data_IF_481797485396
#
_entry.id   IF_481797485396
#
_cell.length_a   1.000
_cell.length_b   1.000
_cell.length_c   1.000
_cell.angle_alpha   90.00
_cell.angle_beta   90.00
_cell.angle_gamma   90.00
#
_symmetry.space_group_name_H-M   'P 1'
#
loop_
_entity.id
_entity.type
_entity.pdbx_description
1 polymer ?
#
# COMPACT_ATOMS: atom_id res chain seq x y z
N UNK A 1 49.49 6.80 1.07
CA UNK A 1 49.63 6.13 -0.33
C UNK A 1 47.49 5.88 -0.35
N UNK A 2 47.17 6.37 -1.31
CA UNK A 2 46.10 6.56 -1.70
C UNK A 2 45.73 5.72 -2.58
N UNK A 3 44.45 4.44 -2.19
CA UNK A 3 43.89 3.39 -2.76
C UNK A 3 42.13 3.86 -3.33
N UNK A 4 42.37 4.40 -4.45
CA UNK A 4 40.73 4.74 -5.53
C UNK A 4 40.41 3.69 -6.22
N UNK A 5 39.04 3.04 -4.90
CA UNK A 5 38.25 2.25 -5.52
C UNK A 5 36.95 2.65 -5.86
N UNK A 6 36.52 2.37 -7.65
CA UNK A 6 36.37 2.58 -8.86
C UNK A 6 34.93 1.37 -8.53
N UNK A 7 34.14 1.81 -8.26
CA UNK A 7 32.60 1.50 -7.84
C UNK A 7 32.10 1.47 -9.38
N UNK A 8 31.90 0.33 -9.99
CA UNK A 8 31.14 0.34 -11.28
C UNK A 8 29.82 0.17 -11.39
N UNK A 9 28.62 1.19 -11.45
CA UNK A 9 27.42 1.23 -11.64
C UNK A 9 27.35 0.30 -13.14
N UNK A 10 26.71 -0.97 -12.92
CA UNK A 10 25.57 -1.71 -13.74
C UNK A 10 24.72 -0.88 -14.16
N UNK A 11 24.27 -0.57 -14.97
CA UNK A 11 22.99 0.13 -15.77
C UNK A 11 22.35 -1.23 -16.18
N UNK A 12 21.21 -1.20 -15.81
CA UNK A 12 20.13 -2.41 -16.15
C UNK A 12 19.33 -1.89 -16.68
N UNK A 13 19.53 -1.75 -18.31
CA UNK A 13 18.29 -1.00 -19.27
C UNK A 13 17.52 -2.21 -19.34
N UNK A 14 16.13 -1.43 -19.26
CA UNK A 14 14.98 -2.28 -19.50
C UNK A 14 14.04 -1.53 -20.40
N UNK A 15 14.43 -2.11 -21.83
CA UNK A 15 13.81 -2.03 -22.88
C UNK A 15 12.77 -2.42 -22.90
N UNK A 16 11.64 -1.66 -23.06
CA UNK A 16 10.41 -1.33 -23.09
C UNK A 16 9.85 -2.04 -24.63
N UNK A 17 9.32 -3.06 -24.87
CA UNK A 17 8.82 -3.21 -26.31
C UNK A 17 7.08 -2.65 -26.20
N UNK A 18 7.13 -1.51 -26.92
CA UNK A 18 5.48 -1.06 -27.26
C UNK A 18 5.49 -1.88 -28.19
N UNK A 19 4.29 -2.87 -28.58
CA UNK A 19 3.61 -3.18 -29.40
C UNK A 19 2.60 -2.48 -30.11
N UNK A 20 2.41 -2.00 -30.74
CA UNK A 20 1.09 -1.38 -31.49
C UNK A 20 0.43 -2.86 -32.09
N UNK A 21 -1.02 -3.09 -31.19
CA UNK A 21 -1.97 -3.79 -32.10
C UNK A 21 -2.84 -2.53 -32.44
N UNK A 22 -3.09 -2.51 -34.10
CA UNK A 22 -3.26 -2.16 -34.79
C UNK A 22 -5.12 -2.61 -34.95
N UNK A 23 -6.32 -2.42 -34.55
CA UNK A 23 -7.40 -2.99 -34.60
C UNK A 23 -8.00 -2.26 -35.51
N UNK A 24 -8.16 -3.30 -37.05
CA UNK A 24 -8.99 -2.96 -37.66
C UNK A 24 -10.39 -2.83 -37.16
N UNK A 25 -11.27 -2.18 -37.30
CA UNK A 25 -12.49 -2.31 -37.24
C UNK A 25 -13.32 -2.67 -39.05
N UNK A 26 -13.73 -3.67 -39.16
CA UNK A 26 -14.70 -4.36 -39.72
C UNK A 26 -15.87 -3.91 -40.17
N UNK A 27 -16.05 -3.11 -41.27
CA UNK A 27 -17.56 -2.44 -41.32
C UNK A 27 -18.06 -3.63 -42.16
N UNK A 28 -19.32 -3.80 -41.09
CA UNK A 28 -20.54 -4.99 -41.62
C UNK A 28 -21.51 -4.10 -42.10
N UNK A 29 -21.51 -4.62 -43.81
CA UNK A 29 -22.68 -4.51 -44.49
C UNK A 29 -23.93 -4.55 -44.56
N UNK A 30 -24.82 -3.53 -44.45
CA UNK A 30 -26.24 -3.90 -44.25
C UNK A 30 -26.78 -4.85 -45.31
N UNK A 31 -27.64 -5.60 -45.44
CA UNK A 31 -28.33 -6.53 -46.13
C UNK A 31 -29.58 -6.28 -46.49
N UNK A 32 -30.14 -5.77 -47.71
CA UNK A 32 -31.26 -5.17 -47.92
C UNK A 32 -32.03 -6.35 -48.10
N UNK A 33 -33.77 -5.83 -47.00
CA UNK A 33 -34.85 -7.07 -47.31
C UNK A 33 -35.83 -6.00 -47.73
N UNK A 34 -36.26 -6.89 -49.23
CA UNK A 34 -37.40 -6.29 -49.65
C UNK A 34 -38.55 -6.62 -49.61
N UNK A 35 -39.30 -6.22 -48.64
CA UNK A 35 -41.10 -6.56 -48.32
C UNK A 35 -41.72 -4.89 -48.31
N UNK A 36 -42.13 -4.56 -49.91
CA UNK A 36 -42.90 -3.73 -49.83
C UNK A 36 -44.32 -3.55 -49.04
N UNK A 37 -44.67 -2.60 -48.64
CA UNK A 37 -45.97 -1.94 -48.40
C UNK A 37 -45.89 -0.64 -48.74
N UNK A 38 -46.85 -0.04 -49.35
CA UNK A 38 -47.33 1.10 -49.59
C UNK A 38 -47.58 1.97 -49.30
N UNK A 39 -47.11 2.90 -48.50
CA UNK A 39 -47.81 3.95 -47.03
C UNK A 39 -47.62 5.10 -48.59
N UNK A 40 -48.92 5.83 -48.12
CA UNK A 40 -49.65 6.93 -48.85
C UNK A 40 -48.45 8.05 -48.38
N UNK A 41 -48.29 9.24 -49.51
CA UNK A 41 -47.61 10.60 -48.97
C UNK A 41 -47.55 11.05 -48.54
N UNK A 42 -46.62 11.47 -47.25
CA UNK A 42 -46.88 12.27 -46.14
C UNK A 42 -46.14 13.84 -47.15
N UNK A 43 -47.20 14.13 -46.74
CA UNK A 43 -46.25 15.57 -47.22
C UNK A 43 -45.34 16.58 -46.12
N UNK A 44 -44.14 16.83 -46.40
CA UNK A 44 -42.87 17.57 -46.07
C UNK A 44 -43.41 18.78 -45.95
N UNK A 45 -43.43 18.97 -44.18
CA UNK A 45 -43.46 20.64 -43.85
C UNK A 45 -42.47 21.18 -44.54
N UNK A 46 -42.86 22.44 -44.86
CA UNK A 46 -41.45 23.39 -45.23
C UNK A 46 -40.15 23.83 -44.57
N UNK A 47 -39.07 24.05 -45.13
CA UNK A 47 -37.96 23.86 -43.80
C UNK A 47 -38.54 25.36 -43.49
N UNK A 48 -38.61 25.62 -41.74
CA UNK A 48 -38.51 26.32 -40.97
C UNK A 48 -37.85 27.52 -41.74
N UNK A 49 -38.16 28.98 -41.42
CA UNK A 49 -36.78 29.76 -42.00
C UNK A 49 -35.59 29.93 -41.64
N UNK A 50 -34.88 30.03 -42.11
CA UNK A 50 -33.10 29.49 -41.29
C UNK A 50 -33.26 31.10 -40.38
N UNK A 51 -33.40 30.87 -39.17
CA UNK A 51 -32.90 32.30 -38.83
C UNK A 51 -31.14 32.45 -38.46
N UNK A 52 -30.89 33.01 -39.13
CA UNK A 52 -29.34 33.68 -39.25
C UNK A 52 -28.88 34.11 -37.91
N UNK A 53 -28.22 33.98 -36.98
CA UNK A 53 -28.23 34.56 -35.86
C UNK A 53 -27.69 35.85 -35.94
N UNK A 54 -28.23 36.67 -35.51
CA UNK A 54 -27.60 38.45 -35.26
C UNK A 54 -26.31 38.62 -34.95
N UNK A 55 -25.27 39.03 -35.27
CA UNK A 55 -23.98 39.33 -35.64
C UNK A 55 -23.84 39.63 -33.91
N UNK A 56 -22.59 38.73 -33.27
CA UNK A 56 -22.08 39.03 -31.83
C UNK A 56 -21.07 40.41 -32.22
N UNK A 57 -22.10 40.83 -31.25
CA UNK A 57 -21.06 42.52 -30.97
C UNK A 57 -19.71 42.29 -30.56
N UNK A 58 -18.71 42.48 -31.29
CA UNK A 58 -17.18 42.11 -31.21
C UNK A 58 -16.88 42.26 -29.40
N UNK A 59 -17.53 43.38 -28.91
CA UNK A 59 -17.42 43.21 -27.19
C UNK A 59 -17.41 42.38 -26.51
N UNK A 60 -18.99 41.81 -27.04
CA UNK A 60 -19.40 40.36 -26.50
C UNK A 60 -18.61 38.72 -26.90
N UNK A 61 -17.77 39.16 -28.20
CA UNK A 61 -16.84 38.48 -28.59
C UNK A 61 -16.08 38.28 -27.59
N UNK A 62 -15.56 39.31 -27.49
CA UNK A 62 -14.11 39.55 -27.20
C UNK A 62 -13.90 39.02 -25.20
N UNK A 63 -15.14 39.25 -24.80
CA UNK A 63 -15.40 38.85 -23.47
C UNK A 63 -15.53 37.18 -23.40
N UNK A 64 -16.33 36.41 -24.28
CA UNK A 64 -16.34 35.19 -24.72
C UNK A 64 -15.22 34.62 -24.78
N UNK A 65 -13.82 34.87 -25.38
CA UNK A 65 -12.74 34.85 -25.93
C UNK A 65 -11.97 34.21 -24.71
N UNK A 66 -12.05 35.59 -23.68
CA UNK A 66 -11.36 35.73 -22.45
C UNK A 66 -11.77 35.07 -21.71
N UNK A 67 -13.27 34.58 -21.41
CA UNK A 67 -13.62 33.85 -20.64
C UNK A 67 -13.21 32.25 -20.63
N UNK A 68 -13.32 32.03 -22.21
CA UNK A 68 -13.00 30.83 -22.34
C UNK A 68 -11.70 30.57 -21.96
N UNK A 69 -10.57 31.80 -22.32
CA UNK A 69 -9.09 31.57 -22.37
C UNK A 69 -8.77 30.89 -20.80
N UNK A 70 -9.62 31.89 -19.80
CA UNK A 70 -9.55 31.28 -18.61
C UNK A 70 -9.92 30.50 -17.83
N UNK A 71 -11.36 29.92 -18.38
CA UNK A 71 -11.55 28.44 -18.19
C UNK A 71 -10.60 27.19 -18.29
N UNK A 72 -9.80 27.52 -19.42
CA UNK A 72 -8.43 26.66 -19.92
C UNK A 72 -7.77 26.85 -19.46
N UNK A 73 -6.98 27.43 -18.43
CA UNK A 73 -6.15 28.52 -17.83
C UNK A 73 -6.42 27.35 -16.55
N UNK A 74 -7.57 27.43 -15.74
CA UNK A 74 -8.04 26.66 -14.58
C UNK A 74 -8.31 25.18 -14.85
N UNK A 75 -8.65 24.19 -15.65
CA UNK A 75 -8.87 23.11 -16.71
C UNK A 75 -6.77 22.79 -15.98
N UNK A 76 -6.05 23.24 -17.51
CA UNK A 76 -4.67 22.92 -17.24
C UNK A 76 -3.86 23.54 -15.59
N UNK A 77 -4.26 23.58 -14.41
CA UNK A 77 -4.12 23.81 -13.15
C UNK A 77 -4.72 22.53 -12.52
N UNK A 78 -5.95 22.27 -12.89
CA UNK A 78 -6.85 21.19 -12.58
C UNK A 78 -5.76 20.31 -12.74
N UNK A 79 -5.50 20.07 -14.07
CA UNK A 79 -5.16 18.37 -14.48
C UNK A 79 -3.61 18.18 -13.92
N UNK A 80 -2.90 19.46 -14.02
CA UNK A 80 -1.52 19.67 -13.27
C UNK A 80 -1.42 19.24 -12.13
N UNK A 81 -2.81 19.73 -10.89
CA UNK A 81 -2.82 18.70 -9.60
C UNK A 81 -3.13 17.69 -9.64
N UNK A 82 -3.65 17.19 -10.12
CA UNK A 82 -4.42 15.65 -10.07
C UNK A 82 -3.31 14.88 -10.62
N UNK A 83 -2.32 15.09 -11.69
CA UNK A 83 -1.47 14.62 -11.99
C UNK A 83 -0.14 14.35 -10.47
N UNK A 84 0.13 15.60 -10.23
CA UNK A 84 1.22 15.37 -9.16
C UNK A 84 0.61 14.60 -7.91
N UNK A 85 -0.75 14.90 -7.63
CA UNK A 85 -1.42 14.00 -6.39
C UNK A 85 -1.57 12.61 -6.79
N UNK A 86 -1.61 11.93 -7.70
CA UNK A 86 -1.57 10.98 -8.19
C UNK A 86 -0.07 10.67 -8.14
N UNK A 87 0.86 11.23 -8.29
CA UNK A 87 2.33 11.09 -7.90
C UNK A 87 2.82 10.76 -6.95
N UNK A 88 2.11 11.66 -5.80
CA UNK A 88 2.28 11.35 -4.49
C UNK A 88 1.80 10.54 -4.08
N UNK A 89 0.80 10.18 -4.63
CA UNK A 89 0.13 8.83 -3.88
C UNK A 89 0.67 7.27 -4.26
N UNK A 90 1.43 7.37 -5.29
CA UNK A 90 2.27 6.59 -5.85
C UNK A 90 3.49 5.76 -4.72
N UNK A 91 4.00 7.49 -4.20
CA UNK A 91 5.30 8.00 -3.68
C UNK A 91 5.28 7.50 -2.49
N UNK A 92 4.15 7.83 -1.65
CA UNK A 92 3.43 7.61 -0.40
C UNK A 92 3.30 6.20 -0.55
N UNK A 93 2.28 5.40 -1.05
CA UNK A 93 2.10 3.44 -0.68
C UNK A 93 3.87 2.99 -0.88
N UNK A 94 4.83 3.46 -2.09
CA UNK A 94 6.03 3.25 -1.81
C UNK A 94 6.87 3.19 -0.53
N UNK A 95 6.81 4.31 -0.29
CA UNK A 95 7.05 4.49 0.90
C UNK A 95 6.34 3.73 2.10
N UNK A 96 5.34 3.49 2.44
CA UNK A 96 4.58 2.11 3.05
C UNK A 96 5.20 0.94 3.10
N UNK A 97 5.02 0.59 2.00
CA UNK A 97 5.41 -0.86 1.61
C UNK A 97 7.37 -0.62 1.52
N UNK A 98 7.88 0.07 1.77
CA UNK A 98 9.31 -0.23 2.15
C UNK A 98 9.56 -0.35 3.45
N UNK A 99 8.71 0.61 3.77
CA UNK A 99 8.66 0.42 5.59
C UNK A 99 8.32 -0.76 6.24
N UNK A 100 6.87 -1.62 5.49
CA UNK A 100 6.32 -2.43 6.24
C UNK A 100 7.76 -3.39 5.86
N UNK A 101 8.40 -3.85 4.73
CA UNK A 101 9.38 -4.46 4.44
C UNK A 101 10.49 -4.16 5.79
N UNK A 102 11.17 -2.91 6.12
CA UNK A 102 12.08 -2.86 6.64
C UNK A 102 11.57 -2.78 8.07
N UNK A 103 10.57 -2.76 8.80
CA UNK A 103 10.20 -3.96 9.88
C UNK A 103 10.26 -5.16 10.07
N UNK A 104 9.45 -5.96 8.99
CA UNK A 104 10.05 -7.33 9.18
C UNK A 104 10.99 -7.82 9.24
N UNK A 105 12.65 -7.24 8.38
CA UNK A 105 13.54 -7.27 8.25
C UNK A 105 13.88 -7.24 9.58
N UNK A 106 13.99 -6.30 10.44
CA UNK A 106 14.30 -5.49 11.45
C UNK A 106 14.11 -7.02 12.73
N UNK A 107 12.94 -7.01 12.04
CA UNK A 107 12.36 -8.13 13.42
C UNK A 107 13.05 -9.56 13.30
N UNK A 108 12.97 -9.85 11.94
CA UNK A 108 13.97 -11.03 11.62
C UNK A 108 15.46 -10.98 11.90
N UNK A 109 16.04 -9.88 11.87
CA UNK A 109 17.33 -9.86 12.53
C UNK A 109 17.43 -9.80 13.78
N UNK A 110 16.09 -9.37 14.90
CA UNK A 110 16.27 -9.82 16.35
C UNK A 110 16.43 -11.25 16.27
N UNK A 111 15.88 -11.78 15.33
CA UNK A 111 15.16 -13.08 16.28
C UNK A 111 16.46 -14.02 15.87
N UNK A 112 17.20 -13.93 13.96
CA UNK A 112 18.44 -14.43 14.11
C UNK A 112 19.45 -14.23 15.16
N UNK A 113 19.30 -13.27 15.42
CA UNK A 113 20.35 -12.78 16.88
C UNK A 113 20.53 -13.44 18.08
N UNK A 114 19.51 -13.62 18.33
CA UNK A 114 18.91 -14.16 19.39
C UNK A 114 19.12 -15.69 19.60
N UNK A 115 18.45 -16.25 17.54
CA UNK A 115 19.12 -17.75 17.82
C UNK A 115 20.79 -17.85 17.33
N UNK A 116 20.98 -17.28 17.01
CA UNK A 116 22.68 -17.62 16.89
C UNK A 116 23.52 -17.31 18.10
N UNK A 117 23.35 -16.15 19.10
CA UNK A 117 23.51 -15.93 20.02
C UNK A 117 23.59 -17.05 21.53
N UNK A 118 22.46 -17.96 21.09
CA UNK A 118 22.06 -19.32 21.69
C UNK A 118 22.90 -20.48 21.10
N UNK A 119 22.96 -20.45 19.55
CA UNK A 119 23.62 -21.48 19.19
C UNK A 119 25.28 -21.81 19.75
N UNK A 120 25.77 -20.45 20.06
CA UNK A 120 27.15 -19.73 19.94
C UNK A 120 27.93 -20.52 21.44
N UNK A 121 26.55 -20.13 22.42
CA UNK A 121 26.38 -20.70 24.21
C UNK A 121 26.48 -22.22 24.06
N UNK A 122 25.36 -23.07 22.95
CA UNK A 122 25.37 -24.48 22.82
C UNK A 122 26.80 -25.18 22.75
N UNK A 123 27.22 -23.93 21.78
CA UNK A 123 28.80 -24.99 20.69
C UNK A 123 29.80 -24.47 22.15
N UNK A 124 29.55 -23.31 22.83
CA UNK A 124 30.76 -23.37 23.76
C UNK A 124 30.46 -24.37 25.09
N UNK A 125 29.80 -24.51 25.18
CA UNK A 125 29.00 -26.14 26.36
C UNK A 125 29.79 -27.18 26.34
N UNK A 126 29.38 -27.40 24.34
CA UNK A 126 29.74 -28.66 24.07
C UNK A 126 31.04 -28.81 23.94
N UNK A 127 31.79 -27.75 23.79
CA UNK A 127 33.52 -27.09 23.35
C UNK A 127 34.10 -27.90 24.48
N UNK A 128 33.61 -27.36 25.64
CA UNK A 128 34.45 -27.22 26.99
C UNK A 128 34.54 -28.69 27.62
N UNK A 129 32.59 -29.03 27.29
CA UNK A 129 32.68 -30.79 27.93
C UNK A 129 33.42 -32.21 27.06
N UNK A 130 33.60 -31.99 25.74
CA UNK A 130 34.98 -32.50 25.11
C UNK A 130 36.33 -32.05 25.57
N UNK A 131 36.49 -30.51 26.26
CA UNK A 131 37.61 -30.04 26.13
C UNK A 131 38.23 -30.70 27.42
N UNK A 132 37.55 -30.75 28.11
CA UNK A 132 37.61 -31.70 29.72
C UNK A 132 37.49 -33.16 28.96
N UNK A 133 37.21 -33.66 28.92
CA UNK A 133 37.50 -34.90 28.35
C UNK A 133 38.67 -35.66 28.14
N UNK A 134 39.28 -34.83 26.96
CA UNK A 134 40.62 -35.02 26.06
C UNK A 134 41.52 -34.18 27.39
N UNK A 135 41.40 -33.56 28.17
CA UNK A 135 41.94 -32.96 29.05
C UNK A 135 42.58 -34.27 30.32
N UNK A 136 41.33 -34.82 30.69
CA UNK A 136 40.96 -36.35 31.68
C UNK A 136 41.63 -37.53 31.00
N UNK A 137 41.61 -37.04 29.95
CA UNK A 137 42.31 -38.68 29.25
C UNK A 137 43.97 -38.80 28.77
N UNK A 138 44.03 -37.40 28.70
CA UNK A 138 45.57 -36.86 28.31
C UNK A 138 46.32 -37.17 29.99
N UNK A 139 45.70 -36.47 31.26
CA UNK A 139 46.48 -35.99 32.45
C UNK A 139 46.26 -37.64 33.45
N UNK A 140 45.10 -38.62 33.35
CA UNK A 140 45.63 -39.92 33.62
C UNK A 140 46.05 -41.00 33.16
N UNK A 141 46.92 -40.28 32.04
CA UNK A 141 48.09 -41.01 31.85
C UNK A 141 47.71 -42.56 31.61
N UNK A 142 47.29 -42.47 30.38
CA UNK A 142 46.81 -43.09 29.31
C UNK A 142 46.57 -44.93 29.87
N UNK A 143 45.35 -45.04 30.85
CA UNK A 143 44.91 -46.92 30.61
C UNK A 143 44.96 -46.70 29.10
N UNK A 144 45.81 -47.13 27.97
CA UNK A 144 45.35 -47.00 26.77
C UNK A 144 44.43 -48.04 26.75
N UNK A 145 43.34 -48.42 26.20
CA UNK A 145 42.46 -49.46 25.15
C UNK A 145 42.29 -50.56 25.45
N UNK A 146 44.09 -50.59 25.41
CA UNK A 146 44.80 -52.07 25.53
C UNK A 146 45.00 -52.71 26.61
N UNK A 147 45.33 -51.89 27.26
CA UNK A 147 45.64 -52.39 28.88
C UNK A 147 44.65 -52.19 29.98
N UNK A 148 43.43 -51.66 29.21
CA UNK A 148 42.02 -52.23 30.01
C UNK A 148 41.54 -53.19 29.29
N UNK A 149 42.43 -53.81 28.05
CA UNK A 149 41.83 -55.08 27.51
C UNK A 149 42.70 -56.18 28.09
N UNK A 150 44.02 -56.12 28.37
CA UNK A 150 44.89 -56.88 28.93
C UNK A 150 44.48 -56.81 30.66
N UNK A 151 44.11 -56.34 31.19
CA UNK A 151 43.70 -56.56 32.57
C UNK A 151 42.50 -57.66 32.38
N UNK A 152 41.67 -57.89 31.55
CA UNK A 152 40.67 -58.84 31.20
C UNK A 152 40.79 -60.23 32.12
N UNK A 153 39.96 -60.76 32.73
CA UNK A 153 39.88 -61.72 33.66
C UNK A 153 39.22 -63.60 32.92
N UNK A 154 38.43 -62.86 31.72
CA UNK A 154 38.02 -64.20 30.95
C UNK A 154 37.47 -63.47 29.85
N UNK A 155 37.50 -64.73 28.26
CA UNK A 155 37.29 -64.06 26.92
C UNK A 155 35.60 -62.97 27.35
N UNK A 156 34.63 -63.21 28.27
CA UNK A 156 33.22 -62.79 28.42
C UNK A 156 33.88 -61.16 28.15
N UNK A 157 34.68 -60.94 29.94
CA UNK A 157 35.12 -60.04 30.57
C UNK A 157 36.00 -59.19 29.91
N UNK A 158 36.57 -59.68 28.68
CA UNK A 158 37.45 -58.91 27.71
C UNK A 158 36.59 -58.24 26.41
N UNK A 159 35.72 -59.34 26.01
CA UNK A 159 34.52 -59.11 24.63
C UNK A 159 33.63 -57.72 25.30
N UNK A 160 33.28 -57.54 26.73
CA UNK A 160 32.89 -56.58 27.68
C UNK A 160 33.60 -55.40 27.32
N UNK A 161 34.66 -55.71 27.81
CA UNK A 161 35.52 -53.94 27.47
C UNK A 161 35.41 -53.56 26.57
N UNK A 162 36.16 -54.83 25.19
CA UNK A 162 36.42 -54.38 23.77
C UNK A 162 34.55 -53.35 23.17
N UNK A 163 34.01 -53.69 23.73
CA UNK A 163 32.71 -53.19 23.21
C UNK A 163 32.16 -51.83 23.81
N UNK A 164 32.83 -51.48 25.17
CA UNK A 164 32.46 -50.56 25.71
C UNK A 164 33.20 -49.42 25.23
N UNK A 165 34.55 -49.72 24.80
CA UNK A 165 35.96 -49.08 24.76
C UNK A 165 35.47 -48.45 23.38
N UNK A 166 34.47 -49.38 22.44
CA UNK A 166 34.20 -49.09 20.83
C UNK A 166 33.41 -48.48 21.20
N UNK A 167 32.08 -48.51 21.88
CA UNK A 167 31.10 -47.46 22.39
C UNK A 167 31.43 -45.97 22.65
N UNK A 168 32.37 -45.83 23.55
CA UNK A 168 33.04 -44.76 24.03
C UNK A 168 33.64 -43.88 22.91
N UNK A 169 34.46 -44.65 21.73
CA UNK A 169 35.07 -44.03 20.29
C UNK A 169 34.17 -43.60 19.58
N UNK A 170 32.72 -44.18 19.35
CA UNK A 170 32.10 -44.00 18.42
C UNK A 170 30.99 -42.59 18.83
N UNK A 171 30.81 -42.54 20.68
CA UNK A 171 30.21 -41.35 21.20
C UNK A 171 31.32 -40.28 20.67
N UNK A 172 32.66 -40.34 20.89
CA UNK A 172 33.04 -39.01 20.99
C UNK A 172 33.48 -38.84 19.41
N UNK A 173 33.25 -39.53 18.31
CA UNK A 173 33.61 -39.12 16.97
C UNK A 173 31.89 -39.06 16.32
N UNK A 174 31.08 -39.66 17.00
CA UNK A 174 29.73 -38.91 16.72
C UNK A 174 29.58 -37.10 17.12
N UNK A 175 30.36 -36.83 18.55
CA UNK A 175 29.76 -35.76 19.46
C UNK A 175 31.06 -34.79 18.47
N UNK A 176 32.15 -34.88 17.69
CA UNK A 176 32.88 -34.43 17.12
C UNK A 176 32.36 -33.89 15.68
N UNK A 177 31.67 -35.17 15.40
CA UNK A 177 30.75 -34.36 13.75
C UNK A 177 29.80 -33.77 14.07
N UNK A 178 28.69 -33.75 15.19
CA UNK A 178 27.54 -32.76 15.69
C UNK A 178 28.40 -31.12 15.92
N UNK A 179 29.74 -31.05 16.33
CA UNK A 179 30.11 -29.91 17.28
C UNK A 179 30.58 -29.09 15.30
N UNK A 180 31.14 -30.35 14.31
CA UNK A 180 31.85 -29.74 13.14
C UNK A 180 30.24 -28.68 12.46
N UNK A 181 29.22 -29.66 12.40
CA UNK A 181 27.69 -29.53 11.92
C UNK A 181 27.40 -28.19 12.26
N UNK A 182 27.36 -28.04 13.85
CA UNK A 182 26.98 -26.81 14.54
C UNK A 182 27.61 -25.77 13.94
N UNK A 183 29.05 -25.60 14.65
CA UNK A 183 29.92 -24.49 13.65
C UNK A 183 29.97 -23.79 12.37
N UNK A 184 29.72 -25.25 11.19
CA UNK A 184 29.44 -24.65 9.60
C UNK A 184 27.87 -23.96 10.28
N UNK A 185 26.72 -24.45 10.69
CA UNK A 185 25.58 -23.63 10.87
C UNK A 185 25.46 -22.66 11.65
N UNK A 186 26.26 -22.20 12.45
CA UNK A 186 26.69 -21.08 13.08
C UNK A 186 27.31 -19.81 12.24
N UNK A 187 28.29 -20.64 11.32
CA UNK A 187 28.98 -20.03 9.85
C UNK A 187 28.00 -19.23 9.29
N UNK A 188 26.80 -20.16 8.70
CA UNK A 188 26.15 -19.74 7.56
C UNK A 188 25.14 -18.78 8.33
N UNK A 189 24.43 -18.99 9.42
CA UNK A 189 23.45 -18.15 10.00
C UNK A 189 24.21 -16.86 10.58
N UNK A 190 25.39 -16.98 10.49
CA UNK A 190 26.17 -15.54 10.86
C UNK A 190 26.31 -14.54 9.44
N UNK A 191 27.12 -15.19 8.33
CA UNK A 191 26.81 -14.95 7.05
C UNK A 191 25.23 -14.57 6.27
N UNK A 192 24.26 -15.06 6.58
CA UNK A 192 22.89 -14.65 6.47
C UNK A 192 22.14 -12.92 7.30
N UNK A 193 22.69 -13.30 8.54
CA UNK A 193 22.95 -12.17 9.39
C UNK A 193 23.05 -11.18 9.11
N UNK A 194 24.72 -10.93 8.33
CA UNK A 194 24.73 -9.81 7.72
C UNK A 194 24.53 -9.49 6.49
N UNK A 195 23.93 -10.38 5.50
CA UNK A 195 23.37 -9.95 4.34
C UNK A 195 22.35 -9.23 4.95
N UNK A 196 21.21 -9.97 5.85
CA UNK A 196 20.40 -9.41 6.16
C UNK A 196 20.57 -7.25 6.67
N UNK A 197 21.36 -7.69 7.27
CA UNK A 197 21.76 -5.98 7.97
C UNK A 197 22.13 -5.15 7.03
N UNK A 198 22.69 -5.68 5.38
CA UNK A 198 23.26 -4.65 4.42
C UNK A 198 21.44 -4.39 3.76
N UNK A 199 20.85 -5.77 3.97
CA UNK A 199 19.07 -5.20 3.12
C UNK A 199 18.56 -4.57 4.09
N UNK A 200 18.64 -4.64 5.28
CA UNK A 200 17.72 -2.85 5.81
C UNK A 200 18.49 -1.97 6.12
N UNK A 201 19.64 -1.44 6.04
CA UNK A 201 20.71 -0.34 5.69
C UNK A 201 20.43 0.30 4.19
N UNK A 202 20.06 -0.42 3.53
CA UNK A 202 20.04 -0.33 2.40
C UNK A 202 18.30 0.48 1.84
N UNK A 203 17.40 -0.46 2.66
CA UNK A 203 15.73 -0.32 3.24
C UNK A 203 16.24 1.24 3.85
N UNK A 204 16.32 1.24 4.77
CA UNK A 204 16.49 2.69 5.83
C UNK A 204 17.38 3.98 4.59
N UNK A 205 18.43 3.19 3.70
CA UNK A 205 18.64 4.93 2.80
C UNK A 205 17.31 4.98 1.95
N UNK A 206 16.93 3.97 1.23
CA UNK A 206 15.88 4.09 0.05
C UNK A 206 14.24 4.63 0.99
N UNK A 207 14.28 4.86 2.18
CA UNK A 207 13.49 5.60 3.00
C UNK A 207 13.47 6.97 3.22
N UNK A 208 14.92 6.69 3.43
CA UNK A 208 14.69 8.32 3.49
C UNK A 208 15.10 9.10 2.01
N UNK A 209 15.02 8.62 0.91
CA UNK A 209 15.36 9.15 -0.01
C UNK A 209 14.03 9.53 -0.76
N UNK A 210 13.16 8.81 -0.72
CA UNK A 210 11.96 8.84 -0.62
C UNK A 210 10.89 9.97 0.12
N UNK A 211 11.09 9.48 1.25
CA UNK A 211 10.96 10.59 2.28
C UNK A 211 11.51 12.18 1.60
N UNK A 212 12.30 12.69 1.46
CA UNK A 212 12.79 13.87 0.22
C UNK A 212 12.29 13.99 -0.46
N UNK A 213 11.71 13.25 -1.55
CA UNK A 213 11.43 13.33 -3.11
C UNK A 213 9.65 13.79 -2.43
N UNK A 214 9.16 13.20 -1.85
CA UNK A 214 7.46 13.14 -1.07
C UNK A 214 7.44 14.80 -1.13
N UNK A 215 8.71 14.98 0.14
CA UNK A 215 8.56 16.50 0.63
C UNK A 215 9.05 17.24 -0.19
N UNK A 216 9.62 17.40 -1.50
CA UNK A 216 9.55 18.02 -2.69
C UNK A 216 8.41 18.39 -3.38
N UNK A 217 7.93 17.13 -3.66
CA UNK A 217 6.61 17.63 -4.84
C UNK A 217 5.03 17.62 -3.69
N UNK A 218 5.43 17.55 -2.28
CA UNK A 218 4.70 18.38 -1.59
C UNK A 218 4.60 19.64 -1.60
N UNK A 219 5.61 20.20 -1.48
CA UNK A 219 6.04 21.78 -2.10
C UNK A 219 5.81 22.29 -3.28
N UNK A 220 6.51 21.45 -3.91
CA UNK A 220 5.91 21.54 -5.48
C UNK A 220 4.40 22.20 -5.61
N UNK A 221 3.69 20.97 -5.20
CA UNK A 221 1.95 21.60 -5.15
C UNK A 221 1.71 22.47 -4.73
N UNK A 222 2.37 22.72 -3.43
CA UNK A 222 2.04 24.27 -2.38
C UNK A 222 2.37 25.00 -3.49
N UNK A 223 3.31 25.44 -4.10
CA UNK A 223 3.67 26.35 -4.84
C UNK A 223 2.35 26.85 -6.03
N UNK A 224 2.48 25.39 -6.98
CA UNK A 224 1.13 25.58 -7.94
C UNK A 224 -0.16 25.62 -7.34
N UNK A 225 -0.87 25.29 -6.27
CA UNK A 225 -1.70 26.23 -5.64
C UNK A 225 -2.02 27.58 -5.24
N UNK A 226 -0.81 28.09 -4.69
CA UNK A 226 -0.49 29.68 -4.27
C UNK A 226 -0.73 30.37 -5.83
N UNK A 227 0.05 29.64 -6.98
CA UNK A 227 -0.32 30.36 -8.38
C UNK A 227 -1.40 30.42 -8.73
N UNK A 228 -2.30 29.11 -8.92
CA UNK A 228 -3.64 29.31 -9.13
C UNK A 228 -4.38 30.09 -7.81
N UNK A 229 -4.35 30.00 -7.40
CA UNK A 229 -4.56 31.24 -6.15
C UNK A 229 -5.12 32.79 -6.42
N UNK A 230 -3.51 32.92 -6.95
CA UNK A 230 -3.09 34.03 -7.22
C UNK A 230 -3.64 34.53 -8.44
N UNK A 231 -3.71 33.83 -9.47
CA UNK A 231 -4.73 34.22 -10.94
C UNK A 231 -5.86 34.05 -10.85
N UNK A 232 -6.85 33.55 -9.81
CA UNK A 232 -8.00 33.03 -9.51
C UNK A 232 -8.16 34.63 -8.46
N UNK A 233 -7.56 35.35 -7.41
CA UNK A 233 -8.07 36.67 -6.97
C UNK A 233 -7.90 37.85 -7.86
N UNK A 234 -6.48 37.82 -9.17
CA UNK A 234 -6.50 38.66 -9.67
C UNK A 234 -8.03 38.47 -11.05
N UNK A 235 -8.40 37.22 -11.03
CA UNK A 235 -9.78 37.53 -11.76
C UNK A 235 -10.65 37.99 -10.91
N UNK A 236 -10.99 37.67 -10.15
CA UNK A 236 -12.07 38.18 -8.91
C UNK A 236 -11.88 39.79 -8.71
N UNK A 237 -10.48 40.14 -8.74
CA UNK A 237 -10.25 41.84 -8.51
C UNK A 237 -10.52 42.78 -9.54
N UNK A 238 -11.63 42.35 -10.76
CA UNK A 238 -12.71 43.14 -11.58
C UNK A 238 -13.72 43.19 -11.01
N UNK A 239 -14.13 44.00 -10.74
CA UNK A 239 -15.52 44.84 -9.34
C UNK A 239 -16.66 44.08 -9.62
N UNK A 240 -17.14 43.39 -11.18
CA UNK A 240 -17.82 42.79 -11.05
C UNK A 240 -18.20 40.90 -11.10
N UNK A 241 -16.89 40.83 -10.09
CA UNK A 241 -16.91 39.72 -9.89
C UNK A 241 -17.23 39.26 -8.34
N UNK A 242 -17.11 40.91 -7.36
CA UNK A 242 -17.32 41.29 -6.27
C UNK A 242 -18.88 40.80 -5.45
N UNK A 243 -19.88 40.50 -6.95
CA UNK A 243 -21.44 40.61 -6.69
C UNK A 243 -21.24 39.22 -6.10
N UNK A 244 -21.62 38.44 -4.46
CA UNK A 244 -21.62 37.70 -4.10
C UNK A 244 -21.60 36.25 -4.61
N UNK A 245 -20.59 35.85 -4.65
CA UNK A 245 -20.91 34.07 -4.35
C UNK A 245 -21.30 33.72 -3.19
N UNK A 246 -22.42 33.80 -3.26
CA UNK A 246 -23.08 33.84 -1.72
C UNK A 246 -22.55 32.21 -1.36
N UNK A 247 -21.68 32.04 -0.63
CA UNK A 247 -20.99 30.55 0.07
C UNK A 247 -21.93 30.26 1.32
N UNK A 248 -22.92 30.65 1.52
CA UNK A 248 -23.89 29.61 2.69
C UNK A 248 -24.92 29.15 1.39
N UNK A 249 -25.21 29.56 -0.10
CA UNK A 249 -25.93 29.03 -1.48
C UNK A 249 -24.49 27.73 -1.46
N UNK A 250 -23.82 27.98 -1.64
CA UNK A 250 -22.71 26.81 -2.52
C UNK A 250 -22.46 25.58 -1.14
N UNK A 251 -22.38 26.26 0.14
CA UNK A 251 -22.43 24.93 0.83
C UNK A 251 -23.61 24.30 1.45
N UNK A 252 -24.88 24.93 0.83
CA UNK A 252 -26.07 24.56 0.54
C UNK A 252 -26.58 23.43 -0.19
N UNK A 253 -26.06 23.76 -1.15
CA UNK A 253 -25.72 23.02 -2.75
C UNK A 253 -24.75 21.69 -2.59
N UNK A 254 -23.21 22.04 -1.85
CA UNK A 254 -23.24 20.84 -1.38
C UNK A 254 -23.26 19.66 -0.17
N UNK A 255 -24.02 20.40 1.02
CA UNK A 255 -25.15 19.99 1.54
C UNK A 255 -26.41 19.21 1.25
N UNK A 256 -27.07 19.59 -0.11
CA UNK A 256 -27.70 19.05 -0.50
C UNK A 256 -27.68 18.21 -1.81
N UNK A 257 -27.01 17.81 -1.93
CA UNK A 257 -25.70 16.79 -2.44
C UNK A 257 -25.59 15.54 -1.94
N UNK A 258 -25.17 15.98 -0.37
CA UNK A 258 -25.04 15.04 0.63
C UNK A 258 -26.18 14.33 1.06
N UNK A 259 -26.93 15.06 0.93
CA UNK A 259 -28.72 14.47 1.89
C UNK A 259 -29.65 13.41 1.06
N UNK A 260 -28.76 12.88 -0.45
CA UNK A 260 -29.49 12.16 -1.13
C UNK A 260 -28.91 10.59 -1.60
N UNK A 261 -28.11 10.35 -0.44
CA UNK A 261 -27.37 9.16 -0.40
C UNK A 261 -27.95 8.31 0.81
N UNK A 262 -29.41 7.31 0.66
CA UNK A 262 -29.91 6.26 0.84
C UNK A 262 -28.68 5.56 1.80
N UNK A 263 -27.93 5.59 2.06
CA UNK A 263 -26.58 4.44 2.88
C UNK A 263 -27.19 4.00 4.39
N UNK A 264 -27.05 2.64 4.33
CA UNK A 264 -27.83 1.97 5.47
C UNK A 264 -26.19 1.43 6.33
N UNK A 265 -25.94 2.61 7.17
CA UNK A 265 -24.95 2.15 7.77
C UNK A 265 -25.63 1.26 8.99
N UNK A 266 -24.87 0.12 8.87
CA UNK A 266 -24.92 -1.23 10.38
C UNK A 266 -23.69 -0.80 11.56
N UNK A 267 -24.73 -0.46 12.62
CA UNK A 267 -24.08 -0.31 14.21
C UNK A 267 -23.08 -1.23 14.62
N UNK A 268 -21.56 -0.93 14.78
CA UNK A 268 -20.66 -1.58 14.64
C UNK A 268 -20.02 -1.92 13.83
N UNK A 269 -20.16 -1.71 12.60
CA UNK A 269 -19.84 -1.53 11.57
C UNK A 269 -18.23 -1.18 11.34
N UNK A 270 -17.28 -1.60 10.32
CA UNK A 270 -16.39 -0.59 10.01
C UNK A 270 -17.00 0.54 8.87
N UNK A 271 -17.93 0.62 8.73
CA UNK A 271 -18.11 2.06 7.48
C UNK A 271 -18.68 3.02 8.84
N UNK A 272 -19.88 2.25 9.65
CA UNK A 272 -19.72 3.49 10.98
C UNK A 272 -18.41 4.03 11.62
N UNK A 273 -17.16 3.17 11.56
CA UNK A 273 -15.92 3.46 12.11
C UNK A 273 -15.17 4.45 11.45
N UNK A 274 -15.09 4.21 9.92
CA UNK A 274 -14.60 4.91 8.77
C UNK A 274 -15.51 6.18 8.77
N UNK A 275 -16.92 6.28 8.86
CA UNK A 275 -17.14 7.59 9.22
C UNK A 275 -17.15 8.56 9.81
N UNK A 276 -16.53 8.01 11.00
CA UNK A 276 -16.55 8.80 12.39
C UNK A 276 -15.82 9.67 12.43
N UNK A 277 -14.49 9.21 11.02
CA UNK A 277 -12.97 9.84 11.12
C UNK A 277 -13.44 10.86 9.52
N UNK A 278 -14.66 10.80 9.00
CA UNK A 278 -14.92 12.11 8.02
C UNK A 278 -14.03 13.70 8.43
N UNK A 279 -13.47 14.31 7.83
CA UNK A 279 -13.12 15.76 8.36
C UNK A 279 -11.82 15.61 8.65
N UNK A 280 -11.32 13.87 9.33
CA UNK A 280 -9.89 14.32 9.67
C UNK A 280 -9.01 14.86 8.32
N UNK A 281 -7.91 15.13 8.83
CA UNK A 281 -6.96 15.62 7.83
C UNK A 281 -6.25 14.56 7.50
N UNK A 282 -6.25 14.76 5.97
CA UNK A 282 -5.18 13.73 5.57
C UNK A 282 -3.75 14.17 5.64
N UNK A 283 -3.08 12.88 6.37
CA UNK A 283 -1.26 12.99 6.68
C UNK A 283 -0.47 11.86 5.97
N UNK A 284 0.19 12.08 5.15
CA UNK A 284 1.08 11.37 4.44
C UNK A 284 1.94 10.34 5.73
N UNK A 285 1.61 9.01 5.45
CA UNK A 285 2.24 7.90 6.58
C UNK A 285 1.32 7.82 7.92
N UNK A 286 0.09 8.46 7.43
CA UNK A 286 -0.31 8.93 9.17
C UNK A 286 -1.32 8.13 8.84
N UNK A 287 -1.93 7.24 10.11
CA UNK A 287 -2.71 6.38 10.62
C UNK A 287 -3.00 6.30 11.84
N UNK A 288 -3.30 7.18 12.61
CA UNK A 288 -4.26 7.52 13.86
C UNK A 288 -5.44 8.85 13.29
N UNK A 289 -5.79 9.05 14.53
CA UNK A 289 -7.17 10.12 14.54
C UNK A 289 -6.42 11.68 14.52
N UNK A 290 -5.23 11.50 14.35
CA UNK A 290 -4.66 13.03 14.03
C UNK A 290 -4.58 13.17 12.49
N UNK A 291 -4.27 12.30 11.86
CA UNK A 291 -4.48 12.01 10.56
C UNK A 291 -3.86 11.16 9.89
N UNK A 292 -4.80 10.68 8.78
CA UNK A 292 -4.58 9.11 8.00
C UNK A 292 -4.62 9.77 6.42
N UNK A 293 -3.28 8.18 6.10
CA UNK A 293 -3.48 8.29 5.17
C UNK A 293 -4.89 7.33 3.79
N UNK A 294 -4.47 7.18 2.84
CA UNK A 294 -5.62 5.79 2.39
C UNK A 294 -5.47 4.63 2.77
N UNK A 295 -4.21 4.05 2.99
CA UNK A 295 -4.51 2.79 3.57
C UNK A 295 -3.88 2.64 4.85
N UNK A 296 -3.59 3.46 6.04
CA UNK A 296 -3.60 4.07 7.87
C UNK A 296 -5.30 4.12 7.63
N UNK A 297 -5.83 4.73 7.24
CA UNK A 297 -7.25 4.66 7.28
C UNK A 297 -7.68 3.60 7.53
N UNK A 298 -7.92 2.82 6.50
CA UNK A 298 -8.16 1.61 6.38
C UNK A 298 -7.67 0.39 7.31
N UNK A 299 -6.46 0.67 7.20
CA UNK A 299 -5.45 -0.42 8.59
C UNK A 299 -6.36 0.01 10.01
N UNK A 300 -6.21 1.03 10.28
CA UNK A 300 -6.88 1.74 11.77
C UNK A 300 -8.37 0.99 12.04
N UNK A 301 -9.04 1.10 10.66
CA UNK A 301 -10.26 1.02 10.48
C UNK A 301 -10.95 -0.72 11.18
N UNK A 302 -10.12 -1.25 10.35
CA UNK A 302 -10.28 -2.76 10.55
C UNK A 302 -9.27 -3.58 11.93
N UNK A 303 -8.51 -2.78 11.81
CA UNK A 303 -7.51 -3.01 13.08
C UNK A 303 -8.59 -3.27 14.55
N UNK A 304 -9.53 -2.12 14.80
CA UNK A 304 -10.73 -1.88 15.35
C UNK A 304 -11.93 -3.14 15.48
N UNK A 305 -11.56 -4.19 14.58
CA UNK A 305 -12.95 -4.82 14.33
C UNK A 305 -11.92 -6.20 14.42
N UNK A 306 -10.77 -6.00 15.02
CA UNK A 306 -10.11 -7.56 14.83
C UNK A 306 -9.22 -7.98 13.98
N UNK A 307 -8.72 -7.02 12.51
CA UNK A 307 -8.58 -7.16 11.50
C UNK A 307 -7.39 -6.58 11.39
N UNK A 308 -5.98 -7.03 11.06
CA UNK A 308 -4.54 -6.54 10.86
C UNK A 308 -4.65 -6.76 9.44
N UNK A 309 -3.89 -5.32 9.06
CA UNK A 309 -4.46 -5.12 7.64
C UNK A 309 -2.45 -4.67 8.08
N UNK A 310 -1.69 -4.82 7.03
CA UNK A 310 -0.71 -3.77 6.54
C UNK A 310 -0.34 -2.16 6.02
N UNK A 311 0.39 -1.66 6.63
CA UNK A 311 0.25 -0.18 6.24
C UNK A 311 0.78 -0.10 4.77
N UNK A 312 0.04 -0.90 3.76
CA UNK A 312 0.19 -0.28 2.54
C UNK A 312 -0.95 -0.76 1.50
N UNK A 313 -1.27 -0.40 0.70
CA UNK A 313 -2.86 -0.38 0.27
C UNK A 313 -2.28 -2.19 -0.98
N UNK A 314 -1.12 -2.37 -1.78
CA UNK A 314 -1.11 -3.55 -2.29
C UNK A 314 -1.14 -4.41 -1.71
N UNK A 315 -0.41 -4.55 -0.31
CA UNK A 315 -0.56 -5.28 0.47
C UNK A 315 -1.61 -5.72 0.96
N UNK A 316 -2.42 -5.23 1.42
CA UNK A 316 -3.89 -5.18 1.68
C UNK A 316 -4.34 -5.80 0.54
N UNK A 317 -4.35 -5.26 -1.05
CA UNK A 317 -5.38 -5.96 -1.79
C UNK A 317 -4.76 -7.29 -1.96
N UNK A 318 -3.93 -7.74 -1.74
CA UNK A 318 -3.15 -9.42 -1.49
C UNK A 318 -4.09 -10.32 -0.71
N UNK A 319 -4.74 -9.71 0.69
CA UNK A 319 -4.72 -10.29 1.88
C UNK A 319 -6.34 -10.41 1.92
N UNK A 320 -7.31 -10.11 1.33
CA UNK A 320 -8.47 -9.89 1.42
C UNK A 320 -9.50 -11.19 0.21
N UNK A 321 -10.30 -11.66 0.01
CA UNK A 321 -11.67 -12.31 -0.22
C UNK A 321 -11.50 -11.35 -1.59
N UNK A 322 -11.72 -11.39 -3.09
CA UNK A 322 -12.07 -11.17 -3.88
C UNK A 322 -13.30 -10.94 -4.53
N UNK A 323 -13.64 -9.41 -4.89
CA UNK A 323 -15.36 -9.29 -4.91
C UNK A 323 -15.14 -8.62 -6.10
N UNK A 324 -16.28 -9.12 -6.82
CA UNK A 324 -16.76 -8.43 -8.20
C UNK A 324 -17.62 -7.01 -7.89
N UNK A 325 -17.50 -6.21 -8.73
CA UNK A 325 -18.29 -4.79 -8.88
C UNK A 325 -19.75 -5.12 -8.86
N UNK A 326 -20.36 -6.16 -8.84
CA UNK A 326 -21.99 -6.24 -8.65
C UNK A 326 -22.06 -7.06 -7.42
N UNK A 327 -21.17 -7.71 -6.59
CA UNK A 327 -20.68 -7.81 -5.39
C UNK A 327 -21.08 -6.75 -4.20
N UNK A 328 -20.41 -5.80 -4.39
CA UNK A 328 -19.65 -5.11 -3.49
C UNK A 328 -20.86 -4.95 -2.54
N UNK A 329 -19.88 -5.40 -1.40
CA UNK A 329 -21.27 -4.62 0.39
C UNK A 329 -20.20 -3.58 0.71
N UNK A 330 -21.13 -3.15 2.12
CA UNK A 330 -20.93 -2.11 2.79
C UNK A 330 -19.59 -2.85 3.82
N UNK A 331 -18.82 -2.29 3.90
CA UNK A 331 -17.06 -2.68 4.91
C UNK A 331 -16.26 -3.19 3.84
N UNK A 332 -16.56 -3.50 2.24
CA UNK A 332 -15.69 -4.10 0.90
C UNK A 332 -14.50 -2.80 1.02
N UNK A 333 -12.97 -2.98 1.15
CA UNK A 333 -11.96 -2.03 -0.01
C UNK A 333 -12.10 -2.05 -0.97
N UNK A 334 -11.96 -0.90 -1.86
CA UNK A 334 -11.97 -0.54 -3.10
C UNK A 334 -10.62 -0.26 -3.27
N UNK A 335 -9.98 -0.50 -3.99
CA UNK A 335 -8.36 -0.44 -4.70
C UNK A 335 -8.63 0.11 -6.14
N UNK A 336 -7.74 0.82 -6.24
CA UNK A 336 -6.98 1.44 -7.63
C UNK A 336 -5.46 1.76 -8.09
N UNK A 337 -5.48 1.83 -9.47
CA UNK A 337 -4.36 1.39 -9.79
C UNK A 337 -4.24 0.03 -10.77
N UNK A 338 -4.32 0.00 -12.02
CA UNK A 338 -4.55 -0.93 -13.07
C UNK A 338 -3.23 -1.36 -13.07
N UNK A 339 -2.45 -0.96 -13.01
CA UNK A 339 -0.53 -1.41 -13.01
C UNK A 339 0.00 -1.75 -11.66
N UNK A 340 -0.19 -0.54 -10.83
CA UNK A 340 -0.14 -0.89 -9.36
C UNK A 340 -0.66 -0.73 -8.62
N UNK A 341 -0.98 -0.87 -7.20
CA UNK A 341 -2.44 -0.13 -6.61
C UNK A 341 -1.27 0.49 -5.76
N UNK A 342 -2.32 1.94 -5.48
CA UNK A 342 -1.58 3.00 -5.06
C UNK A 342 -2.96 3.58 -3.92
N UNK A 343 -3.69 3.21 -4.51
CA UNK A 343 -4.95 3.99 -3.14
C UNK A 343 -6.23 2.67 -3.00
N UNK A 344 -6.64 3.27 -1.88
CA UNK A 344 -8.00 2.09 -1.18
C UNK A 344 -8.58 3.24 -0.35
N UNK A 345 -9.87 2.65 -0.50
CA UNK A 345 -10.67 2.94 0.46
C UNK A 345 -12.20 2.30 0.75
N UNK A 346 -12.74 2.17 1.42
CA UNK A 346 -14.18 1.69 1.80
C UNK A 346 -15.10 2.14 1.42
N UNK A 347 -16.08 0.90 0.86
CA UNK A 347 -16.84 1.45 0.19
C UNK A 347 -18.38 0.92 1.40
N UNK A 348 -19.03 2.03 1.28
CA UNK A 348 -20.20 2.36 2.17
C UNK A 348 -21.64 2.18 1.41
N UNK A 349 -21.59 1.51 0.04
CA UNK A 349 -23.21 1.29 -0.71
C UNK A 349 -23.30 2.82 -1.55
N UNK A 350 -24.23 2.13 -2.26
CA UNK A 350 -24.84 2.86 -3.26
C UNK A 350 -24.11 3.50 -4.35
N UNK A 351 -22.82 3.07 -4.67
CA UNK A 351 -21.79 3.32 -5.37
C UNK A 351 -20.80 4.75 -4.36
N UNK A 352 -20.96 4.54 -3.12
CA UNK A 352 -20.16 5.75 -2.81
C UNK A 352 -18.72 4.37 -1.66
N UNK A 353 -17.90 5.41 -1.68
CA UNK A 353 -16.89 4.80 -0.56
C UNK A 353 -16.39 5.98 -0.18
N UNK A 354 -15.89 5.82 1.16
CA UNK A 354 -15.18 6.53 2.14
C UNK A 354 -13.36 6.54 2.09
N UNK A 355 -12.69 7.50 2.09
CA UNK A 355 -11.18 7.40 1.48
C UNK A 355 -10.63 9.02 2.24
N UNK A 356 -9.03 8.73 2.77
CA UNK A 356 -8.12 9.70 2.71
C UNK A 356 -7.63 9.96 1.33
N UNK A 357 -7.75 11.02 0.76
CA UNK A 357 -7.57 11.13 -0.44
C UNK A 357 -6.10 11.66 -0.91
N UNK A 358 -5.72 12.80 -0.37
CA UNK A 358 -4.74 13.29 -0.97
C UNK A 358 -4.48 14.25 0.16
N UNK A 359 -2.88 14.61 0.12
CA UNK A 359 -2.04 15.72 1.31
C UNK A 359 -2.98 17.19 0.78
N UNK A 360 -3.33 17.81 2.14
CA UNK A 360 -4.40 19.52 1.89
C UNK A 360 -5.75 18.75 1.53
N UNK A 361 -6.20 17.61 1.73
CA UNK A 361 -7.70 17.27 2.08
C UNK A 361 -7.75 16.59 3.17
N UNK A 362 -9.37 15.72 3.28
CA UNK A 362 -9.30 14.91 4.40
C UNK A 362 -10.47 14.13 4.33
N UNK A 363 -10.52 12.87 5.13
CA UNK A 363 -11.20 11.84 4.87
C UNK A 363 -12.73 12.36 4.55
N UNK A 364 -13.03 12.16 3.51
CA UNK A 364 -14.52 12.64 2.94
C UNK A 364 -15.11 10.96 2.22
N UNK A 365 -16.09 11.05 1.69
CA UNK A 365 -16.82 10.51 1.14
C UNK A 365 -17.13 10.74 -0.49
N UNK A 366 -16.48 9.53 -1.48
CA UNK A 366 -16.73 9.75 -2.52
C UNK A 366 -17.75 9.12 -3.56
N UNK A 367 -17.97 9.52 -5.10
CA UNK A 367 -18.65 8.30 -5.52
C UNK A 367 -17.65 7.63 -6.24
N UNK A 368 -17.48 6.29 -6.26
CA UNK A 368 -16.75 4.94 -6.97
C UNK A 368 -16.59 5.60 -8.47
N UNK A 369 -17.84 5.88 -9.25
CA UNK A 369 -17.47 6.23 -10.57
C UNK A 369 -16.80 7.39 -11.23
N UNK A 370 -16.25 8.30 -10.24
CA UNK A 370 -15.22 9.29 -10.18
C UNK A 370 -13.99 9.05 -10.40
N UNK A 371 -13.71 7.57 -9.87
CA UNK A 371 -12.50 6.67 -9.93
C UNK A 371 -12.30 5.89 -11.35
N UNK A 372 -11.56 6.71 -12.42
CA UNK A 372 -11.76 5.53 -13.69
C UNK A 372 -10.45 4.94 -13.52
N UNK A 373 -9.82 4.21 -12.78
CA UNK A 373 -8.98 3.61 -12.78
C UNK A 373 -8.99 2.33 -11.33
N UNK A 374 -10.46 1.97 -11.00
CA UNK A 374 -10.55 1.20 -10.21
C UNK A 374 -10.02 -0.26 -10.78
N UNK A 375 -9.52 -1.28 -9.93
CA UNK A 375 -8.20 -2.24 -9.86
C UNK A 375 -9.17 -3.29 -9.66
N UNK A 376 -10.12 -2.93 -8.22
CA UNK A 376 -10.81 -4.22 -7.68
C UNK A 376 -10.93 -4.31 -6.54
N UNK A 377 -12.09 -4.85 -5.83
CA UNK A 377 -12.25 -4.78 -4.38
C UNK A 377 -11.94 -6.26 -3.69
N UNK A 378 -11.47 -6.20 -2.14
CA UNK A 378 -11.66 -7.41 -1.07
C UNK A 378 -12.43 -7.26 -0.36
N UNK A 379 -12.49 -8.58 0.65
CA UNK A 379 -13.62 -8.54 1.52
C UNK A 379 -13.08 -9.23 2.46
N UNK A 380 -13.08 -8.75 3.93
CA UNK A 380 -12.61 -9.17 5.12
C UNK A 380 -13.45 -9.91 6.32
N UNK A 381 -13.15 -10.95 6.94
CA UNK A 381 -13.58 -10.92 7.81
C UNK A 381 -13.46 -10.44 9.28
N UNK A 382 -14.57 -9.28 9.50
CA UNK A 382 -14.47 -8.46 10.85
C UNK A 382 -15.59 -8.78 12.17
N UNK A 383 -14.89 -8.54 13.38
CA UNK A 383 -16.02 -8.75 14.29
C UNK A 383 -16.73 -7.26 14.12
N UNK A 384 -18.12 -7.20 15.14
CA UNK A 384 -18.94 -6.07 15.40
C UNK A 384 -18.27 -5.57 16.41
N UNK A 385 -17.78 -4.09 16.65
CA UNK A 385 -17.54 -3.48 17.55
C UNK A 385 -18.98 -2.88 18.68
N UNK A 386 -18.26 -3.40 20.15
CA UNK A 386 -19.30 -3.16 20.98
C UNK A 386 -19.00 -2.09 22.30
N UNK A 387 -17.94 -0.86 21.84
CA UNK A 387 -17.43 -0.03 22.36
C UNK A 387 -17.38 1.05 21.11
N UNK A 388 -17.73 2.58 22.22
CA UNK A 388 -17.91 3.62 21.24
C UNK A 388 -16.19 3.90 20.73
N UNK A 389 -16.23 4.84 19.13
CA UNK A 389 -14.80 4.74 18.26
C UNK A 389 -14.37 5.62 19.32
N UNK A 390 -13.03 5.15 19.88
CA UNK A 390 -11.93 5.98 20.15
C UNK A 390 -11.47 7.07 19.77
N UNK A 391 -11.18 8.23 20.60
CA UNK A 391 -10.83 9.46 20.21
C UNK A 391 -12.20 10.66 19.77
N UNK A 392 -13.35 10.02 19.52
CA UNK A 392 -14.45 11.18 18.64
C UNK A 392 -15.26 10.59 20.39
N UNK A 393 -15.80 12.24 20.63
CA UNK A 393 -16.90 12.40 21.69
C UNK A 393 -18.26 12.22 21.70
N UNK A 394 -18.02 12.73 19.94
CA UNK A 394 -19.62 12.68 19.38
C UNK A 394 -19.61 12.39 17.76
N UNK A 395 -19.68 11.40 17.10
CA UNK A 395 -19.92 11.69 15.83
C UNK A 395 -21.49 12.20 15.34
N UNK A 396 -21.59 13.31 15.71
CA UNK A 396 -22.96 14.43 14.96
C UNK A 396 -22.82 14.13 13.18
N UNK A 397 -23.73 12.78 12.69
CA UNK A 397 -23.66 12.49 11.80
C UNK A 397 -24.44 13.98 11.16
N UNK A 398 -24.34 14.56 9.57
CA UNK A 398 -24.81 15.55 8.84
C UNK A 398 -26.28 14.62 9.01
N UNK A 399 -27.27 15.32 9.79
CA UNK A 399 -28.71 14.71 10.34
C UNK A 399 -29.18 14.04 8.96
N UNK A 400 -29.10 13.45 7.56
CA UNK A 400 -29.06 12.95 6.75
C UNK A 400 -28.80 11.89 6.45
N UNK A 401 -27.54 11.15 6.89
CA UNK A 401 -27.43 9.65 6.63
C UNK A 401 -27.80 8.66 6.86
N UNK A 402 -28.69 8.75 8.55
CA UNK A 402 -28.89 8.04 9.18
C UNK A 402 -30.95 8.19 8.83
N UNK A 403 -31.03 6.86 8.91
CA UNK A 403 -32.19 6.09 8.54
C UNK A 403 -33.72 5.96 7.67
N UNK A 404 -33.43 4.89 6.95
CA UNK A 404 -34.74 4.22 7.39
C UNK A 404 -34.15 2.83 6.87
#
# INVERSE_FOLDING_TARGET
MRARTSAAYAAISLTLAVSLFASSAAFATPTTDTSGTAQPPVTRPAPAPSVIPAPVDPATAQFRAELAARQARLDAFKAQLDALDQELAIAAEAYNGASVQLAATKEKLTVTKQDLSSAEAALDIQRNLLETRVQAMYRDGSYSGAELLLQARSLPDFLTRLDFISTIGKSDADLARELATQRDTIENQASDLQKAELIAEALEFDLKARQIEIQGRIAERQTLMASAQSDLLALLGTESARRQVDEAALLKSILAGAAQVGVTVTPGSPVETALAYHGIPYVWGGATPSGFDCSGLTMYVYEQHGVQLPHHAADQYLMGTPITPANLQPGDLVFFGRTSIYHVGMYIGGGYFVQAPRTGDFVKVTKLSEHGDYAGARRYNWSPRTAPVRGISSVTMPGNLVTR
#
